data_IF_671981182446
#
_entry.id   IF_671981182446
#
_cell.length_a   1.000
_cell.length_b   1.000
_cell.length_c   1.000
_cell.angle_alpha   90.00
_cell.angle_beta   90.00
_cell.angle_gamma   90.00
#
_symmetry.space_group_name_H-M   'P 1'
#
loop_
_entity.id
_entity.type
_entity.pdbx_description
1 polymer ?
#
# COMPACT_ATOMS: atom_id res chain seq x y z
N UNK A 1 -7.41 17.17 -2.69
CA UNK A 1 -7.70 15.86 -2.12
C UNK A 1 -7.25 15.94 -1.14
N UNK A 2 -7.37 15.20 0.07
CA UNK A 2 -6.74 15.74 1.64
C UNK A 2 -5.30 14.85 1.72
N UNK A 3 -4.52 15.28 2.24
CA UNK A 3 -3.56 14.39 2.58
C UNK A 3 -3.66 13.25 3.68
N UNK A 4 -3.04 12.12 3.93
CA UNK A 4 -3.02 11.25 5.11
C UNK A 4 -3.29 11.56 5.86
N UNK A 5 -2.57 12.90 6.72
CA UNK A 5 -2.77 13.58 7.93
C UNK A 5 -3.78 14.54 7.94
N UNK A 6 -4.50 15.00 6.61
CA UNK A 6 -5.58 15.88 6.42
C UNK A 6 -6.79 14.44 6.72
N UNK A 7 -6.92 13.34 6.51
CA UNK A 7 -7.24 12.40 6.86
C UNK A 7 -7.83 12.07 8.00
N UNK A 8 -7.22 12.38 8.91
CA UNK A 8 -7.37 12.35 10.38
C UNK A 8 -7.10 11.05 10.72
N UNK A 9 -6.27 10.06 10.13
CA UNK A 9 -5.87 8.66 11.02
C UNK A 9 -5.75 8.72 12.38
N UNK A 10 -6.85 8.45 13.40
CA UNK A 10 -7.13 8.15 14.86
C UNK A 10 -6.11 6.86 14.64
N UNK A 11 -5.87 6.68 16.15
CA UNK A 11 -5.15 5.85 16.77
C UNK A 11 -6.20 4.34 16.28
N UNK A 12 -7.15 4.70 16.78
CA UNK A 12 -8.18 3.37 16.60
C UNK A 12 -8.33 3.03 14.71
N UNK A 13 -8.17 3.82 14.17
CA UNK A 13 -8.11 3.63 12.26
C UNK A 13 -7.11 2.88 12.46
N UNK A 14 -5.90 3.03 12.85
CA UNK A 14 -4.08 2.62 12.74
C UNK A 14 -4.64 1.05 13.16
N UNK A 15 -4.80 0.86 14.32
CA UNK A 15 -5.56 -0.35 14.32
C UNK A 15 -6.43 -1.62 14.09
N UNK A 16 -7.20 -0.34 13.30
CA UNK A 16 -7.82 -1.45 12.54
C UNK A 16 -7.72 -1.88 11.33
N UNK A 17 -6.88 -0.85 11.04
CA UNK A 17 -5.81 -1.14 9.84
C UNK A 17 -4.95 -2.39 9.87
N UNK A 18 -4.56 -2.20 10.98
CA UNK A 18 -3.27 -3.73 11.36
C UNK A 18 -4.39 -4.59 11.81
N UNK A 19 -5.66 -4.67 12.49
CA UNK A 19 -6.46 -5.80 12.67
C UNK A 19 -6.66 -6.07 11.75
N UNK A 20 -7.37 -5.96 10.60
CA UNK A 20 -7.91 -6.30 9.75
C UNK A 20 -8.09 -6.22 8.47
N UNK A 21 -7.23 -5.08 7.51
CA UNK A 21 -6.44 -5.01 6.49
C UNK A 21 -5.17 -5.44 5.95
N UNK A 22 -4.30 -5.66 7.37
CA UNK A 22 -3.07 -6.39 7.21
C UNK A 22 -3.09 -7.94 6.96
N UNK A 23 -3.67 -8.90 7.28
CA UNK A 23 -4.04 -9.99 7.59
C UNK A 23 -5.43 -10.44 5.96
N UNK A 24 -5.71 -9.37 5.51
CA UNK A 24 -6.66 -9.57 4.63
C UNK A 24 -5.99 -9.16 3.36
N UNK A 25 -4.87 -8.48 3.11
CA UNK A 25 -4.44 -8.11 1.99
C UNK A 25 -3.17 -7.54 2.01
N UNK A 26 -2.26 -7.27 3.30
CA UNK A 26 -0.81 -6.92 2.91
C UNK A 26 0.05 -7.92 3.36
N UNK A 27 -0.07 -8.59 4.56
CA UNK A 27 0.78 -9.70 4.99
C UNK A 27 1.41 -10.48 3.97
N UNK A 28 0.91 -10.71 3.08
CA UNK A 28 1.53 -12.05 1.86
C UNK A 28 2.20 -11.02 0.95
N UNK A 29 2.78 -9.73 1.12
CA UNK A 29 3.53 -8.95 0.47
C UNK A 29 5.02 -8.91 0.66
N UNK A 30 5.39 -8.97 1.86
CA UNK A 30 6.79 -8.71 2.83
C UNK A 30 7.47 -9.51 2.07
N UNK A 31 7.32 -10.90 1.37
CA UNK A 31 8.43 -11.83 0.86
C UNK A 31 8.56 -11.40 -0.55
N UNK A 32 7.87 -10.61 -1.08
CA UNK A 32 7.79 -10.87 -2.80
C UNK A 32 8.68 -9.19 -2.91
N UNK A 33 8.54 -8.68 -2.00
CA UNK A 33 9.04 -7.33 -2.00
C UNK A 33 10.97 -6.88 -1.37
N UNK A 34 10.86 -8.17 -0.45
CA UNK A 34 12.45 -8.49 0.17
C UNK A 34 13.08 -9.26 -0.86
N UNK A 35 12.43 -10.48 -2.03
CA UNK A 35 12.98 -10.70 -2.60
C UNK A 35 13.48 -9.98 -4.01
N UNK A 36 12.18 -8.74 -4.37
CA UNK A 36 13.00 -8.33 -5.47
C UNK A 36 14.00 -6.96 -5.07
N UNK A 37 13.93 -6.29 -3.94
CA UNK A 37 15.08 -5.86 -3.03
C UNK A 37 16.50 -6.72 -2.56
N UNK A 38 16.70 -7.77 -2.54
CA UNK A 38 17.93 -8.33 -2.26
C UNK A 38 18.04 -8.06 -1.52
N UNK A 39 17.40 -8.05 -0.10
CA UNK A 39 18.58 -7.26 1.04
C UNK A 39 18.90 -8.64 2.05
N UNK A 40 20.19 -7.99 2.17
CA UNK A 40 21.20 -8.85 2.89
C UNK A 40 21.38 -8.16 4.18
N UNK A 41 22.29 -9.22 5.13
CA UNK A 41 22.68 -8.82 6.26
C UNK A 41 23.71 -7.69 6.24
N UNK A 42 23.82 -6.89 6.99
CA UNK A 42 24.50 -5.33 7.14
C UNK A 42 23.93 -4.17 6.01
N UNK A 43 22.85 -4.32 5.39
CA UNK A 43 22.05 -3.24 4.89
C UNK A 43 21.91 -1.96 6.03
N UNK A 44 21.44 -0.95 5.37
CA UNK A 44 21.11 0.22 5.52
C UNK A 44 19.62 0.36 4.90
N UNK A 45 18.79 -0.36 5.10
CA UNK A 45 17.23 -0.62 4.82
C UNK A 45 16.45 1.54 5.34
N UNK A 46 15.75 1.79 4.34
CA UNK A 46 14.51 3.04 4.29
C UNK A 46 13.24 2.14 3.98
N UNK A 47 12.29 1.99 4.90
CA UNK A 47 10.87 1.35 4.60
C UNK A 47 9.78 2.79 4.17
N UNK A 48 9.86 3.22 3.30
CA UNK A 48 8.89 4.56 3.01
C UNK A 48 7.65 4.32 2.79
N UNK A 49 6.60 4.97 3.56
CA UNK A 49 5.19 4.42 4.06
C UNK A 49 5.29 3.24 4.77
N UNK A 50 5.92 3.05 5.55
CA UNK A 50 6.01 1.92 6.27
C UNK A 50 4.58 1.56 7.04
N UNK A 51 3.26 2.81 7.05
CA UNK A 51 2.38 2.03 8.09
C UNK A 51 2.27 1.64 9.34
N UNK A 52 1.60 0.63 9.48
CA UNK A 52 2.03 -0.29 10.80
C UNK A 52 3.08 -1.23 11.01
N UNK A 53 3.84 -0.92 10.03
CA UNK A 53 5.17 -1.76 10.10
C UNK A 53 5.07 -3.31 9.27
N UNK A 54 4.19 -3.49 8.45
CA UNK A 54 3.88 -4.66 8.00
C UNK A 54 5.26 -5.30 7.47
N UNK A 55 6.03 -4.63 6.10
CA UNK A 55 7.48 -4.85 5.69
C UNK A 55 8.30 -4.56 6.77
N UNK A 56 8.02 -3.73 7.32
CA UNK A 56 9.55 -3.32 8.57
C UNK A 56 9.71 -4.29 9.35
N UNK A 57 8.65 -5.17 10.01
CA UNK A 57 8.90 -6.47 10.90
C UNK A 57 9.53 -7.31 10.22
N UNK A 58 8.94 -7.88 8.78
CA UNK A 58 10.11 -8.92 8.04
C UNK A 58 11.72 -8.65 8.09
N UNK A 59 11.51 -7.42 7.56
CA UNK A 59 13.02 -6.44 7.49
C UNK A 59 14.03 -6.68 8.49
N UNK A 60 13.26 -6.66 9.44
CA UNK A 60 14.38 -6.66 10.70
C UNK A 60 14.97 -7.81 11.20
N UNK A 61 14.50 -9.30 10.60
CA UNK A 61 15.37 -10.41 10.88
C UNK A 61 16.19 -10.23 9.60
N UNK A 62 16.28 -9.69 9.00
CA UNK A 62 17.22 -10.22 7.41
C UNK A 62 18.55 -9.03 7.01
N UNK A 63 18.01 -7.52 7.71
CA UNK A 63 19.33 -7.11 8.07
C UNK A 63 20.20 -7.36 9.13
N UNK A 64 19.76 -7.90 10.11
CA UNK A 64 20.76 -8.66 10.90
C UNK A 64 21.43 -7.35 12.60
N UNK A 65 22.48 -7.43 13.14
CA UNK A 65 22.86 -6.65 14.05
C UNK A 65 23.87 -6.01 13.75
N UNK A 66 24.53 -5.71 12.27
CA UNK A 66 25.23 -4.41 11.65
C UNK A 66 24.51 -4.10 10.90
N UNK A 67 23.30 -4.21 10.08
CA UNK A 67 22.31 -3.38 9.45
C UNK A 67 21.60 -2.45 10.16
N UNK A 68 21.23 -1.64 9.41
CA UNK A 68 19.97 -0.47 9.86
C UNK A 68 18.78 -0.44 9.26
N UNK A 69 17.67 -0.22 10.05
CA UNK A 69 16.52 0.00 9.41
C UNK A 69 15.44 0.77 9.66
N UNK A 70 15.07 1.50 9.08
CA UNK A 70 14.57 3.11 9.38
C UNK A 70 12.79 2.74 8.74
N UNK A 71 11.81 2.71 9.40
CA UNK A 71 10.69 2.87 8.71
C UNK A 71 10.18 4.56 9.07
N UNK A 72 9.76 5.18 7.62
CA UNK A 72 8.83 6.42 7.65
C UNK A 72 8.03 6.46 7.25
N UNK A 73 6.99 7.42 7.84
CA UNK A 73 5.43 7.77 7.35
C UNK A 73 5.19 8.98 7.84
N UNK A 74 4.09 9.46 7.17
CA UNK A 74 3.32 10.69 7.42
C UNK A 74 2.55 10.75 8.58
N UNK A 75 1.81 9.08 9.35
CA UNK A 75 1.00 9.41 10.06
C UNK A 75 1.47 8.92 11.01
N UNK A 76 1.72 9.68 12.72
CA UNK A 76 1.99 9.33 13.98
C UNK A 76 1.05 8.37 14.28
N UNK A 77 0.14 8.15 13.87
CA UNK A 77 -0.74 7.01 14.43
C UNK A 77 -0.46 5.68 14.00
N UNK A 78 -0.22 5.25 12.78
CA UNK A 78 0.44 4.42 11.91
C UNK A 78 1.76 4.23 12.61
N UNK A 79 2.50 4.79 12.95
CA UNK A 79 3.83 5.15 13.18
C UNK A 79 3.76 4.16 14.77
N UNK A 80 3.07 4.67 15.60
CA UNK A 80 2.98 4.48 16.93
C UNK A 80 2.60 2.84 16.95
N UNK A 81 1.80 2.31 16.12
CA UNK A 81 1.57 0.97 15.63
C UNK A 81 3.30 -0.04 15.46
N UNK A 82 3.63 0.64 14.53
CA UNK A 82 4.56 -0.15 14.22
C UNK A 82 5.71 0.09 15.26
N UNK A 83 5.59 0.82 15.95
CA UNK A 83 6.99 1.09 17.52
C UNK A 83 6.82 0.24 18.16
N UNK A 84 5.28 -0.20 18.53
CA UNK A 84 5.18 -1.73 19.26
C UNK A 84 5.88 -3.02 18.33
N UNK A 85 5.35 -2.98 17.82
CA UNK A 85 5.33 -4.11 16.74
C UNK A 85 6.44 -4.47 16.31
N UNK A 86 7.63 -3.22 16.22
CA UNK A 86 9.07 -3.39 15.63
C UNK A 86 10.21 -2.71 16.47
N UNK A 87 10.22 -3.52 17.76
CA UNK A 87 10.77 -2.65 18.29
C UNK A 87 12.66 -2.29 18.33
N UNK A 88 13.38 -3.14 16.86
CA UNK A 88 14.29 -3.47 16.33
C UNK A 88 14.34 -1.94 15.53
N UNK A 89 13.65 -1.61 15.15
CA UNK A 89 13.62 -0.39 14.22
C UNK A 89 13.45 1.21 14.20
N UNK A 90 13.96 2.04 13.37
CA UNK A 90 13.65 3.35 13.99
C UNK A 90 12.79 4.08 13.19
N UNK A 91 11.85 4.82 13.63
CA UNK A 91 10.71 5.24 13.32
C UNK A 91 10.81 6.72 13.15
N UNK A 92 10.68 7.60 12.21
CA UNK A 92 10.14 8.71 11.42
C UNK A 92 8.98 9.45 11.58
N UNK A 93 8.65 10.15 11.27
CA UNK A 93 7.25 10.96 11.17
C UNK A 93 7.99 12.31 9.78
N UNK A 94 7.21 11.99 9.23
CA UNK A 94 7.32 13.01 7.80
C UNK A 94 6.67 12.61 6.15
N UNK A 95 7.21 14.04 5.28
CA UNK A 95 6.58 13.43 4.55
C UNK A 95 7.65 13.07 3.29
N UNK A 96 7.25 11.93 2.45
CA UNK A 96 8.11 11.67 1.51
C UNK A 96 8.63 12.56 0.17
N UNK A 97 7.73 13.35 0.09
CA UNK A 97 8.07 14.49 -1.22
C UNK A 97 9.55 15.86 -0.60
N UNK A 98 10.49 15.22 0.96
CA UNK A 98 11.12 15.93 1.62
C UNK A 98 11.46 14.90 2.94
N UNK A 99 12.43 14.02 2.09
CA UNK A 99 12.72 13.17 3.14
C UNK A 99 14.21 13.34 4.43
N UNK A 100 14.07 13.97 5.48
CA UNK A 100 15.71 14.40 6.17
C UNK A 100 16.89 13.62 6.33
N UNK A 101 16.70 12.67 5.48
CA UNK A 101 18.04 12.27 5.01
C UNK A 101 19.08 13.21 4.50
N UNK A 102 20.33 12.48 4.58
CA UNK A 102 21.40 13.07 3.69
C UNK A 102 21.07 12.05 2.09
N UNK A 103 22.12 12.58 1.42
CA UNK A 103 22.30 11.65 -0.21
C UNK A 103 23.04 10.81 0.60
N UNK A 104 22.78 9.57 -0.56
CA UNK A 104 23.54 8.11 -0.73
C UNK A 104 23.53 7.68 0.81
N UNK A 105 22.17 7.66 1.83
CA UNK A 105 22.73 7.13 2.71
C UNK A 105 22.44 5.42 2.83
N UNK A 106 21.53 5.34 2.09
CA UNK A 106 20.63 4.11 1.90
C UNK A 106 21.12 2.79 0.62
N UNK A 107 21.31 1.43 1.84
CA UNK A 107 21.89 0.67 0.66
C UNK A 107 20.28 -0.01 -0.25
N UNK A 108 19.50 0.10 0.36
CA UNK A 108 18.13 -0.12 0.10
C UNK A 108 16.86 1.07 0.64
N UNK A 109 16.01 0.98 -0.43
CA UNK A 109 14.74 2.10 -0.31
C UNK A 109 13.43 1.13 -0.67
N UNK A 110 12.51 0.89 0.07
CA UNK A 110 11.45 -0.14 -0.53
C UNK A 110 10.03 0.97 0.02
N UNK A 111 9.52 0.76 -0.47
CA UNK A 111 7.67 1.44 -0.42
C UNK A 111 6.87 0.60 -0.81
N UNK A 112 6.08 0.05 0.59
CA UNK A 112 5.06 -0.72 0.13
C UNK A 112 3.23 -0.42 0.21
N UNK A 113 3.17 0.03 -1.49
CA UNK A 113 1.80 0.30 -1.43
C UNK A 113 1.20 1.65 -0.97
N UNK A 114 2.40 3.04 -1.36
CA UNK A 114 2.22 3.84 -0.75
C UNK A 114 2.49 5.02 -1.82
N UNK A 115 3.16 4.93 -2.58
CA UNK A 115 3.13 5.67 -3.77
C UNK A 115 1.58 6.19 -4.86
N UNK A 116 0.33 5.49 -4.55
CA UNK A 116 -0.50 5.85 -5.01
C UNK A 116 -0.98 6.81 -4.08
N UNK A 117 -1.09 7.04 -2.87
CA UNK A 117 -1.54 7.76 -2.03
C UNK A 117 -0.77 9.47 -2.08
N UNK A 118 0.33 9.41 -2.49
CA UNK A 118 1.11 10.01 -2.77
C UNK A 118 1.23 11.90 -3.96
N UNK A 119 -0.05 12.59 -3.31
CA UNK A 119 0.35 13.41 -4.32
C UNK A 119 1.03 14.43 -5.88
N UNK A 120 2.38 14.32 -4.98
CA UNK A 120 3.78 14.40 -5.92
C UNK A 120 4.27 12.84 -6.01
N UNK A 121 4.12 11.82 -7.08
CA UNK A 121 4.93 10.81 -7.02
C UNK A 121 6.33 10.69 -7.63
N UNK A 122 6.39 11.67 -8.18
CA UNK A 122 7.30 12.00 -9.15
C UNK A 122 8.76 12.43 -8.00
N UNK A 123 8.42 13.24 -7.46
CA UNK A 123 8.82 14.01 -6.29
C UNK A 123 9.10 12.95 -5.18
N UNK A 124 8.40 12.18 -4.77
CA UNK A 124 8.68 10.88 -4.14
C UNK A 124 9.80 9.88 -3.85
N UNK A 125 9.73 9.49 -5.50
CA UNK A 125 10.46 8.54 -6.18
C UNK A 125 12.05 9.30 -6.30
N UNK A 126 12.09 10.45 -6.98
CA UNK A 126 12.96 10.97 -6.80
C UNK A 126 13.96 11.49 -5.47
N UNK A 127 13.68 11.54 -4.32
CA UNK A 127 13.82 11.82 -2.86
C UNK A 127 14.11 10.17 -2.22
N UNK A 128 13.45 9.30 -3.20
CA UNK A 128 13.73 8.48 -2.44
C UNK A 128 15.34 7.58 -2.77
N UNK A 129 15.60 8.03 -4.47
CA UNK A 129 16.80 7.91 -5.29
C UNK A 129 17.40 8.61 -4.59
N UNK A 130 17.46 9.59 -4.14
CA UNK A 130 18.58 10.88 -3.69
C UNK A 130 19.18 10.21 -2.30
N UNK A 131 18.47 9.82 -1.80
CA UNK A 131 18.89 8.84 -0.16
C UNK A 131 19.53 7.31 -0.93
N UNK A 132 19.29 6.93 -1.67
CA UNK A 132 19.79 6.06 -2.07
C UNK A 132 21.36 5.93 -2.23
N UNK A 133 22.66 5.52 -1.92
CA UNK A 133 23.82 4.89 -2.12
C UNK A 133 24.19 4.60 -3.91
N UNK A 134 25.14 5.02 -4.55
CA UNK A 134 25.60 4.37 -6.06
C UNK A 134 25.59 2.64 -5.86
N UNK A 135 24.86 2.24 -6.76
CA UNK A 135 24.64 1.10 -6.72
C UNK A 135 23.60 0.33 -5.23
N UNK A 136 22.95 1.29 -5.01
CA UNK A 136 21.57 1.00 -3.61
C UNK A 136 20.29 0.30 -4.83
N UNK A 137 19.61 0.21 -4.23
CA UNK A 137 18.34 -0.50 -4.84
C UNK A 137 16.81 0.07 -4.28
N UNK A 138 16.15 1.08 -5.30
CA UNK A 138 14.66 1.26 -4.81
C UNK A 138 13.97 -0.04 -5.48
N UNK A 139 12.90 -0.26 -4.11
CA UNK A 139 11.17 -1.30 -4.92
C UNK A 139 10.22 -0.55 -4.54
N UNK A 140 9.53 -0.75 -5.03
CA UNK A 140 7.90 -0.32 -4.87
C UNK A 140 6.93 -1.22 -5.22
N UNK A 141 5.84 -1.13 -4.52
CA UNK A 141 4.96 -1.83 -5.28
C UNK A 141 3.64 -0.98 -4.98
N UNK A 142 2.68 -1.15 -6.55
CA UNK A 142 1.20 -0.27 -6.22
C UNK A 142 0.34 -1.95 -6.62
N UNK A 143 -0.91 -1.71 -6.85
CA UNK A 143 -2.13 -2.34 -6.83
C UNK A 143 -2.12 -2.20 -8.49
N UNK A 144 -2.18 -3.32 -9.39
CA UNK A 144 -2.72 -3.32 -10.47
C UNK A 144 -4.08 -2.59 -10.79
N UNK A 145 -4.11 -2.42 -12.02
CA UNK A 145 -5.52 -1.25 -12.54
C UNK A 145 -6.80 -2.41 -12.15
N UNK A 146 -7.53 -1.71 -11.98
CA UNK A 146 -9.50 -2.17 -11.59
C UNK A 146 -9.69 -3.29 -13.12
N UNK A 147 -9.45 -3.45 -14.19
CA UNK A 147 -9.33 -3.97 -15.46
C UNK A 147 -8.47 -6.01 -14.96
N UNK A 148 -7.59 -5.85 -14.37
CA UNK A 148 -6.82 -6.90 -13.84
C UNK A 148 -7.67 -7.11 -12.14
N UNK A 149 -7.97 -6.24 -11.19
CA UNK A 149 -8.39 -6.54 -10.35
C UNK A 149 -10.06 -6.33 -10.53
N UNK A 150 -10.89 -7.18 -10.68
CA UNK A 150 -12.14 -7.52 -10.81
C UNK A 150 -13.20 -6.97 -10.04
N UNK A 151 -12.80 -7.93 -8.79
CA UNK A 151 -13.81 -8.10 -7.56
C UNK A 151 -13.77 -6.43 -7.53
N UNK A 152 -12.34 -5.47 -7.18
CA UNK A 152 -12.69 -4.36 -6.72
C UNK A 152 -13.22 -3.43 -7.69
N UNK A 153 -13.19 -3.56 -9.23
CA UNK A 153 -13.96 -2.88 -10.37
C UNK A 153 -15.47 -2.92 -10.00
N UNK A 154 -15.50 -4.24 -9.84
CA UNK A 154 -17.27 -4.22 -9.23
C UNK A 154 -17.49 -3.36 -7.94
N UNK A 155 -16.68 -3.33 -7.11
CA UNK A 155 -17.08 -2.91 -5.92
C UNK A 155 -17.32 -1.01 -5.95
N UNK A 156 -15.93 -0.94 -6.81
CA UNK A 156 -16.26 0.71 -7.45
C UNK A 156 -17.66 0.78 -7.53
N UNK A 157 -18.13 0.01 -8.79
CA UNK A 157 -19.12 0.21 -9.27
C UNK A 157 -20.54 0.17 -8.86
N UNK A 158 -20.45 -0.79 -7.74
CA UNK A 158 -21.62 -0.59 -6.81
C UNK A 158 -21.77 0.55 -5.58
N UNK A 159 -20.22 0.96 -5.55
CA UNK A 159 -19.75 2.20 -4.72
C UNK A 159 -20.71 3.50 -5.65
N UNK A 160 -20.71 3.52 -6.65
CA UNK A 160 -21.27 4.64 -8.08
C UNK A 160 -22.77 4.44 -7.64
N UNK A 161 -23.09 3.44 -7.72
CA UNK A 161 -24.51 3.02 -8.02
C UNK A 161 -25.30 3.71 -6.67
N UNK A 162 -24.80 3.56 -5.57
CA UNK A 162 -25.00 3.35 -4.24
C UNK A 162 -24.72 4.99 -3.34
N UNK A 163 -23.72 5.11 -3.89
CA UNK A 163 -22.67 6.40 -2.85
C UNK A 163 -22.57 7.94 -4.12
N UNK A 164 -23.17 7.57 -5.20
CA UNK A 164 -22.47 8.55 -6.34
C UNK A 164 -20.72 8.47 -7.17
N UNK A 165 -20.72 9.18 -8.10
CA UNK A 165 -19.53 8.74 -8.86
C UNK A 165 -18.34 9.93 -8.07
N UNK A 166 -18.31 10.46 -6.56
CA UNK A 166 -17.15 10.99 -6.10
C UNK A 166 -17.15 9.66 -5.39
N UNK A 167 -17.27 9.16 -4.68
CA UNK A 167 -17.69 7.86 -3.47
C UNK A 167 -17.17 7.22 -4.86
N UNK A 168 -17.53 6.46 -5.62
CA UNK A 168 -16.13 5.85 -6.55
C UNK A 168 -15.24 6.19 -6.82
N UNK A 169 -14.53 7.58 -6.99
CA UNK A 169 -13.42 8.12 -7.60
C UNK A 169 -12.37 7.53 -6.04
N UNK A 170 -13.12 7.75 -4.99
CA UNK A 170 -12.17 7.67 -3.67
C UNK A 170 -12.09 6.23 -4.08
N UNK A 171 -13.54 5.23 -4.02
CA UNK A 171 -12.91 3.95 -4.51
C UNK A 171 -11.76 3.24 -5.07
N UNK A 172 -11.58 3.96 -6.43
CA UNK A 172 -11.10 3.60 -6.68
C UNK A 172 -9.34 4.20 -6.76
N UNK A 173 -9.25 5.03 -6.38
CA UNK A 173 -8.61 5.96 -6.31
C UNK A 173 -6.36 5.09 -5.93
N UNK A 174 -6.91 3.91 -5.26
CA UNK A 174 -5.44 2.96 -4.86
C UNK A 174 -5.24 2.47 -6.18
N UNK A 175 -6.20 2.28 -6.82
CA UNK A 175 -5.80 1.47 -8.66
C UNK A 175 -4.84 2.48 -9.48
N UNK A 176 -4.78 3.57 -9.27
CA UNK A 176 -5.33 4.33 -10.44
C UNK A 176 -3.53 4.22 -11.39
N UNK A 177 -2.79 4.35 -10.51
CA UNK A 177 -0.95 3.82 -10.84
C UNK A 177 -1.27 2.39 -11.49
N UNK A 178 -1.73 1.34 -11.23
CA UNK A 178 -1.64 -0.31 -11.89
C UNK A 178 -2.59 -0.20 -13.08
N UNK A 179 -2.93 1.06 -13.96
CA UNK A 179 -3.07 0.82 -15.84
C UNK A 179 -1.55 0.79 -16.28
N UNK A 180 -1.67 0.20 -17.61
CA UNK A 180 -0.59 -0.09 -18.13
C UNK A 180 0.70 1.06 -18.45
N UNK A 181 1.35 1.38 -18.50
CA UNK A 181 2.63 2.30 -18.50
C UNK A 181 2.46 3.30 -17.30
N UNK A 182 1.69 3.86 -16.54
CA UNK A 182 1.38 4.32 -15.81
C UNK A 182 2.72 4.36 -14.77
N UNK A 183 2.80 3.18 -14.22
CA UNK A 183 4.26 3.00 -12.93
C UNK A 183 5.58 3.52 -13.76
N UNK A 184 6.05 2.93 -14.72
CA UNK A 184 6.97 2.81 -15.67
C UNK A 184 7.29 4.39 -16.01
N UNK A 185 6.18 5.17 -16.34
CA UNK A 185 6.61 6.86 -16.39
C UNK A 185 6.67 7.31 -15.31
N UNK A 186 5.97 6.80 -14.28
CA UNK A 186 6.40 7.57 -13.18
C UNK A 186 7.95 7.73 -12.73
N UNK A 187 8.59 5.63 -12.81
CA UNK A 187 9.58 5.50 -12.40
C UNK A 187 11.02 6.79 -13.27
N UNK A 188 10.39 6.18 -14.72
CA UNK A 188 11.39 6.99 -15.81
C UNK A 188 11.29 8.73 -15.05
N UNK A 189 10.13 9.49 -15.00
CA UNK A 189 10.30 10.29 -14.57
C UNK A 189 11.10 11.03 -13.41
N UNK A 190 11.78 10.55 -12.74
CA UNK A 190 12.44 10.21 -11.83
C UNK A 190 14.13 10.06 -11.90
N UNK A 191 14.58 9.76 -13.01
CA UNK A 191 15.71 9.58 -13.59
C UNK A 191 16.21 7.90 -13.12
N UNK A 192 14.84 7.06 -13.10
CA UNK A 192 14.79 5.73 -12.82
C UNK A 192 14.44 4.78 -14.33
N UNK A 193 15.04 4.90 -15.40
CA UNK A 193 14.33 4.53 -16.59
C UNK A 193 14.45 3.10 -17.37
N UNK A 194 15.67 2.32 -16.51
CA UNK A 194 16.02 0.80 -16.21
C UNK A 194 15.21 0.47 -15.48
N UNK A 195 14.04 1.21 -14.76
CA UNK A 195 12.93 -0.35 -13.76
C UNK A 195 12.69 -1.33 -14.71
N UNK A 196 12.78 -1.87 -13.83
CA UNK A 196 12.04 -3.26 -13.97
C UNK A 196 10.54 -3.64 -13.14
N UNK A 197 9.34 -3.79 -14.06
CA UNK A 197 8.44 -3.55 -13.39
C UNK A 197 7.70 -5.15 -13.87
N UNK A 198 7.16 -5.65 -12.75
CA UNK A 198 6.94 -6.97 -12.70
C UNK A 198 5.44 -7.46 -11.77
N UNK A 199 4.37 -7.84 -12.78
CA UNK A 199 3.47 -8.55 -12.55
C UNK A 199 3.38 -9.70 -11.01
N UNK A 200 2.64 -9.33 -10.28
CA UNK A 200 2.63 -10.55 -9.36
C UNK A 200 1.11 -10.74 -9.14
N UNK A 201 0.37 -11.79 -8.67
CA UNK A 201 -1.13 -12.42 -8.16
C UNK A 201 -0.86 -12.49 -6.57
N UNK A 202 -1.75 -11.51 -6.29
CA UNK A 202 -2.12 -11.85 -4.48
C UNK A 202 -3.47 -12.16 -4.89
N UNK A 203 -3.94 -12.61 -3.65
CA UNK A 203 -5.24 -12.70 -2.68
C UNK A 203 -5.85 -11.61 -1.75
N UNK A 204 -7.12 -11.51 -2.00
CA UNK A 204 -7.93 -10.34 -0.76
C UNK A 204 -8.49 -11.73 0.03
N UNK A 205 -8.23 -11.70 1.20
CA UNK A 205 -9.39 -12.61 1.95
C UNK A 205 -9.82 -12.30 3.40
N UNK A 206 -10.89 -12.10 2.78
CA UNK A 206 -11.89 -11.64 3.99
C UNK A 206 -12.75 -12.55 4.86
N UNK A 207 -13.43 -12.39 6.09
CA UNK A 207 -14.28 -13.67 6.69
C UNK A 207 -15.83 -13.60 6.25
N UNK A 208 -16.02 -12.24 5.59
CA UNK A 208 -17.70 -12.61 4.52
C UNK A 208 -17.40 -11.36 3.19
N UNK A 209 -18.04 -11.41 2.81
CA UNK A 209 -18.51 -10.62 1.51
C UNK A 209 -18.55 -9.12 2.09
N UNK A 210 -19.91 -9.30 3.84
CA UNK A 210 -20.07 -8.44 4.04
C UNK A 210 -18.93 -7.49 5.25
N UNK A 211 -18.21 -8.59 5.26
CA UNK A 211 -16.71 -8.05 5.86
C UNK A 211 -15.39 -7.05 5.14
N UNK A 212 -16.27 -7.66 4.10
CA UNK A 212 -15.09 -6.94 2.35
C UNK A 212 -15.63 -5.83 2.24
N UNK A 213 -16.58 -5.63 2.26
CA UNK A 213 -17.28 -4.37 1.83
C UNK A 213 -17.24 -3.32 2.60
N UNK A 214 -18.01 -4.02 4.27
CA UNK A 214 -17.54 -2.58 5.33
C UNK A 214 -16.33 -2.66 5.33
N UNK A 215 -14.94 -2.91 5.34
CA UNK A 215 -13.90 -2.85 6.07
C UNK A 215 -13.30 -1.74 4.74
N UNK A 216 -13.58 -2.40 3.54
CA UNK A 216 -13.39 -1.13 2.58
C UNK A 216 -13.52 0.41 2.38
N UNK A 217 -14.83 -0.27 2.79
CA UNK A 217 -16.32 1.25 2.73
C UNK A 217 -15.56 2.13 4.05
N UNK A 218 -15.37 1.72 4.76
CA UNK A 218 -15.53 2.53 6.35
C UNK A 218 -13.75 3.07 6.14
N UNK A 219 -12.70 2.06 5.45
CA UNK A 219 -11.17 2.67 5.97
C UNK A 219 -11.06 3.61 4.81
N UNK A 220 -11.54 3.46 3.24
CA UNK A 220 -11.54 4.14 2.38
C UNK A 220 -11.92 5.70 2.25
N UNK A 221 -12.09 6.53 3.61
CA UNK A 221 -12.53 7.57 3.37
C UNK A 221 -14.20 8.48 3.17
N UNK A 222 -15.02 7.02 3.18
CA UNK A 222 -16.46 7.05 3.28
C UNK A 222 -17.14 7.01 4.39
N UNK A 223 -16.22 6.59 5.94
CA UNK A 223 -16.43 6.39 7.13
C UNK A 223 -17.83 7.38 7.63
N UNK A 224 -17.60 8.77 6.92
CA UNK A 224 -18.32 9.45 7.91
C UNK A 224 -19.71 9.96 6.97
N UNK A 225 -19.39 9.64 5.38
CA UNK A 225 -20.86 9.97 4.25
C UNK A 225 -21.42 8.57 3.82
N UNK A 226 -21.15 7.37 4.16
CA UNK A 226 -21.93 6.27 3.54
C UNK A 226 -22.47 5.77 4.87
N UNK A 227 -23.45 5.36 5.02
CA UNK A 227 -24.80 5.21 5.97
C UNK A 227 -24.85 3.48 5.91
N UNK A 228 -25.30 2.57 6.95
CA UNK A 228 -25.40 1.09 7.18
C UNK A 228 -26.01 0.55 6.07
N UNK A 229 -27.20 1.27 5.75
CA UNK A 229 -28.62 1.30 4.75
C UNK A 229 -27.66 0.83 2.84
N UNK A 230 -26.39 1.45 3.30
CA UNK A 230 -25.79 2.06 1.77
C UNK A 230 -25.09 0.66 1.53
N UNK A 231 -24.10 0.45 2.84
CA UNK A 231 -23.60 -0.52 2.61
C UNK A 231 -24.01 -2.10 2.72
N UNK A 232 -25.76 -2.08 3.07
CA UNK A 232 -26.35 -3.83 2.87
C UNK A 232 -26.42 -3.47 1.55
N UNK A 233 -27.17 -2.00 0.36
CA UNK A 233 -27.36 -2.56 -0.99
C UNK A 233 -25.82 -2.79 -1.82
N UNK A 234 -24.71 -2.10 -1.09
CA UNK A 234 -23.38 -2.03 -1.74
C UNK A 234 -23.16 -3.87 -1.92
N UNK A 235 -23.38 -4.43 -0.74
CA UNK A 235 -22.92 -5.82 -0.18
C UNK A 235 -24.54 -6.83 -1.12
N UNK A 236 -25.24 -6.19 -1.24
CA UNK A 236 -26.46 -7.10 -2.34
C UNK A 236 -25.80 -6.87 -3.68
N UNK A 237 -25.23 -5.71 -4.57
CA UNK A 237 -24.72 -5.89 -5.74
C UNK A 237 -23.53 -6.50 -5.83
N UNK A 238 -22.84 -6.76 -4.72
CA UNK A 238 -21.46 -7.24 -4.54
C UNK A 238 -22.20 -9.16 -4.86
N UNK A 239 -23.13 -9.59 -4.27
CA UNK A 239 -23.58 -10.95 -4.40
C UNK A 239 -23.89 -11.24 -5.54
N UNK A 240 -24.74 -10.33 -6.47
CA UNK A 240 -25.51 -10.19 -7.85
C UNK A 240 -24.45 -10.03 -8.50
N UNK A 241 -23.06 -9.39 -8.74
CA UNK A 241 -22.29 -8.98 -9.97
C UNK A 241 -21.02 -10.03 -10.04
N UNK A 242 -21.12 -10.75 -8.83
CA UNK A 242 -19.55 -11.61 -8.41
C UNK A 242 -20.33 -12.80 -8.29
N UNK A 243 -20.42 -14.09 -9.02
CA UNK A 243 -21.05 -15.33 -8.81
C UNK A 243 -20.35 -16.02 -7.52
N UNK A 244 -19.28 -16.18 -7.36
CA UNK A 244 -18.57 -16.68 -6.50
C UNK A 244 -19.07 -15.89 -4.59
N UNK A 245 -20.15 -14.78 -4.83
CA UNK A 245 -20.33 -13.90 -3.66
C UNK A 245 -21.66 -14.96 -4.05
N UNK A 246 -22.58 -14.86 -4.78
CA UNK A 246 -24.07 -15.29 -4.94
C UNK A 246 -24.57 -15.69 -3.68
N UNK A 247 -23.66 -17.63 -2.97
CA UNK A 247 -24.32 -18.23 -2.21
C UNK A 247 -22.92 -17.99 -0.73
N UNK A 248 -22.01 -17.22 -0.92
CA UNK A 248 -20.91 -17.06 0.14
C UNK A 248 -21.59 -16.67 1.30
N UNK A 249 -21.47 -17.95 2.58
CA UNK A 249 -22.03 -17.81 4.02
C UNK A 249 -20.68 -17.48 4.98
N UNK A 250 -19.95 -17.40 4.54
CA UNK A 250 -18.58 -17.39 5.12
C UNK A 250 -17.16 -16.74 4.55
N UNK A 251 -16.22 -17.38 4.79
CA UNK A 251 -14.50 -16.65 4.26
C UNK A 251 -14.81 -16.75 2.91
N UNK A 252 -14.47 -15.65 1.89
CA UNK A 252 -14.29 -14.87 0.81
C UNK A 252 -12.71 -15.20 0.30
N UNK A 253 -12.07 -15.55 -0.96
CA UNK A 253 -10.82 -15.13 -1.24
C UNK A 253 -11.11 -14.56 -2.78
N UNK A 254 -10.19 -14.00 -3.26
CA UNK A 254 -10.23 -13.69 -4.45
C UNK A 254 -8.96 -13.06 -5.06
N UNK A 255 -8.89 -12.59 -6.56
CA UNK A 255 -7.47 -12.04 -6.74
C UNK A 255 -7.33 -10.57 -6.59
N UNK A 256 -6.38 -10.45 -6.07
CA UNK A 256 -5.67 -8.80 -5.51
C UNK A 256 -4.43 -9.04 -6.12
N UNK A 257 -3.94 -8.61 -7.10
CA UNK A 257 -2.86 -8.19 -7.52
C UNK A 257 -2.52 -7.16 -8.06
N UNK A 258 -0.79 -7.14 -8.11
CA UNK A 258 0.06 -5.76 -7.78
C UNK A 258 0.87 -5.99 -9.04
N UNK A 259 1.84 -4.82 -9.06
CA UNK A 259 2.87 -4.36 -9.51
C UNK A 259 3.79 -4.04 -9.27
N UNK A 260 4.97 -4.63 -8.93
CA UNK A 260 6.44 -4.03 -8.38
C UNK A 260 7.39 -3.42 -9.30
N UNK A 261 7.99 -1.88 -8.96
CA UNK A 261 9.06 -1.60 -9.81
C UNK A 261 9.86 -1.62 -8.61
N UNK A 262 10.88 -2.11 -9.94
CA UNK A 262 12.63 -2.25 -9.03
C UNK A 262 13.53 -1.02 -9.75
N UNK A 263 14.31 -0.63 -9.34
CA UNK A 263 15.20 0.27 -10.57
C UNK A 263 16.88 -0.20 -9.21
N UNK A 264 18.11 0.08 -9.75
CA UNK A 264 18.93 0.25 -9.19
C UNK A 264 19.88 1.55 -9.75
N UNK A 265 20.16 2.65 -8.24
CA UNK A 265 20.91 3.33 -8.52
C UNK A 265 22.21 3.64 -9.23
N UNK A 266 22.32 4.61 -10.50
CA UNK A 266 23.34 4.86 -10.76
C UNK A 266 24.30 5.64 -10.17
#
# INVERSE_FOLDING_TARGET
MSTPDEMGLTPEAANGYEQFFVPAIFQQWPPVLMAAARISNGDAVLDVGCGTGVLTRELTQHVGDTGSLTGFDLSESMLSVARERCPGATFLQGNVVELPFEDQRFDIVVSSFMLMFVPDPKKALSEMRRVLKPGGRLVASVWQGLQDNIVYRHLVDATREVAGEEAAKSMAWPFTMGSPGALESIFASADLEEAEITHHDGTADFPSVEDFVTTEVQAWLLANDVEQKQIDEMVSLMRTKYPSFEDATGPVSFPLNALIGKADAV
#
